data_IF_964405467856
#
_entry.id   IF_964405467856
#
_cell.length_a   1.000
_cell.length_b   1.000
_cell.length_c   1.000
_cell.angle_alpha   90.00
_cell.angle_beta   90.00
_cell.angle_gamma   90.00
#
_symmetry.space_group_name_H-M   'P 1'
#
loop_
_entity.id
_entity.type
_entity.pdbx_description
1 polymer ?
#
# COMPACT_ATOMS: atom_id res chain seq x y z
N UNK A 1 -21.91 -36.42 27.04
CA UNK A 1 -21.64 -37.26 25.54
C UNK A 1 -22.57 -37.83 24.64
N UNK A 2 -22.28 -36.51 24.05
CA UNK A 2 -22.81 -37.05 22.41
C UNK A 2 -23.00 -38.45 21.93
N UNK A 3 -24.03 -38.96 22.12
CA UNK A 3 -24.30 -41.01 21.44
C UNK A 3 -24.05 -40.31 19.87
N UNK A 4 -22.97 -41.03 19.75
CA UNK A 4 -22.45 -41.43 18.05
C UNK A 4 -23.91 -41.52 17.30
N UNK A 5 -24.84 -42.55 18.23
CA UNK A 5 -26.10 -42.35 17.35
C UNK A 5 -26.69 -41.35 17.10
N UNK A 6 -26.95 -40.40 18.21
CA UNK A 6 -27.60 -39.18 17.74
C UNK A 6 -27.10 -38.16 16.72
N UNK A 7 -25.75 -38.21 16.64
CA UNK A 7 -24.77 -37.55 15.38
C UNK A 7 -25.73 -38.16 14.00
N UNK A 8 -25.32 -40.03 13.91
CA UNK A 8 -25.87 -40.48 12.68
C UNK A 8 -27.09 -40.27 12.47
N UNK A 9 -28.24 -39.85 13.21
CA UNK A 9 -29.30 -39.50 13.24
C UNK A 9 -29.83 -38.12 12.69
N UNK A 10 -28.76 -37.25 13.29
CA UNK A 10 -28.86 -35.84 12.85
C UNK A 10 -28.70 -35.49 11.33
N UNK A 11 -27.39 -36.29 10.84
CA UNK A 11 -26.44 -36.21 9.98
C UNK A 11 -27.72 -36.62 8.78
N UNK A 12 -28.16 -37.78 8.94
CA UNK A 12 -29.18 -38.57 7.70
C UNK A 12 -30.02 -37.25 7.75
N UNK A 13 -30.97 -37.22 8.81
CA UNK A 13 -31.87 -36.29 8.54
C UNK A 13 -32.12 -35.18 8.21
N UNK A 14 -30.75 -34.51 8.75
CA UNK A 14 -30.22 -33.08 7.76
C UNK A 14 -30.16 -33.29 6.19
N UNK A 15 -29.23 -34.12 6.02
CA UNK A 15 -29.23 -34.88 4.16
C UNK A 15 -30.46 -34.57 3.51
N UNK A 16 -31.72 -35.31 4.24
CA UNK A 16 -33.24 -36.11 4.04
C UNK A 16 -33.51 -34.53 3.74
N UNK A 17 -33.49 -33.60 4.58
CA UNK A 17 -34.52 -32.51 4.97
C UNK A 17 -34.11 -31.26 3.62
N UNK A 18 -32.53 -31.17 3.72
CA UNK A 18 -32.03 -30.25 2.38
C UNK A 18 -32.56 -30.65 0.81
N UNK A 19 -32.16 -31.98 0.65
CA UNK A 19 -32.94 -32.82 -0.45
C UNK A 19 -34.56 -32.51 -0.67
N UNK A 20 -35.50 -32.57 -0.03
CA UNK A 20 -36.60 -32.21 0.26
C UNK A 20 -37.22 -30.63 0.45
N UNK A 21 -36.45 -29.91 0.43
CA UNK A 21 -36.24 -28.56 0.83
C UNK A 21 -36.96 -28.06 -0.12
N UNK A 22 -37.68 -26.93 -0.30
CA UNK A 22 -37.77 -26.30 -1.46
C UNK A 22 -36.87 -25.32 -2.16
N UNK A 23 -36.42 -25.62 -3.29
CA UNK A 23 -35.20 -24.78 -4.13
C UNK A 23 -35.50 -23.37 -4.00
N UNK A 24 -36.90 -22.66 -4.06
CA UNK A 24 -36.91 -21.39 -3.76
C UNK A 24 -35.97 -21.23 -2.50
N UNK A 25 -36.59 -21.79 -1.46
CA UNK A 25 -36.13 -21.45 0.41
C UNK A 25 -34.38 -21.74 0.75
N UNK A 26 -34.43 -22.77 0.00
CA UNK A 26 -32.79 -23.24 -0.21
C UNK A 26 -32.12 -22.13 -0.94
N UNK A 27 -32.34 -21.54 -2.02
CA UNK A 27 -31.59 -20.72 -2.87
C UNK A 27 -31.90 -19.18 -2.21
N UNK A 28 -32.62 -18.82 -1.49
CA UNK A 28 -32.89 -17.75 -1.42
C UNK A 28 -31.95 -17.91 0.23
N UNK A 29 -31.99 -18.58 1.37
CA UNK A 29 -30.67 -18.75 2.62
C UNK A 29 -29.34 -19.06 1.74
N UNK A 30 -29.22 -19.69 0.48
CA UNK A 30 -27.78 -19.76 0.33
C UNK A 30 -27.12 -18.20 -0.11
N UNK A 31 -27.88 -17.61 -0.88
CA UNK A 31 -28.06 -15.86 -1.50
C UNK A 31 -27.98 -15.33 -0.07
N UNK A 32 -28.30 -15.21 0.69
CA UNK A 32 -28.37 -14.48 2.25
C UNK A 32 -27.10 -14.64 2.64
N UNK A 33 -26.51 -15.81 2.75
CA UNK A 33 -25.03 -16.07 2.64
C UNK A 33 -23.88 -15.90 2.49
N UNK A 34 -24.10 -15.92 0.55
CA UNK A 34 -23.39 -15.56 -0.16
C UNK A 34 -22.97 -13.67 0.04
N UNK A 35 -24.00 -13.28 0.39
CA UNK A 35 -24.47 -11.39 0.46
C UNK A 35 -23.50 -11.28 1.76
N UNK A 36 -23.71 -11.94 2.82
CA UNK A 36 -23.01 -11.88 3.89
C UNK A 36 -21.22 -12.03 4.26
N UNK A 37 -20.77 -13.14 3.28
CA UNK A 37 -19.65 -13.40 2.99
C UNK A 37 -19.07 -12.67 2.13
N UNK A 38 -19.83 -12.09 0.82
CA UNK A 38 -19.16 -11.15 0.22
C UNK A 38 -18.83 -9.81 0.92
N UNK A 39 -19.54 -9.26 1.96
CA UNK A 39 -19.73 -7.93 2.86
C UNK A 39 -18.83 -7.97 3.17
N UNK A 40 -18.08 -9.21 4.09
CA UNK A 40 -16.95 -9.41 4.72
C UNK A 40 -15.92 -9.45 4.09
N UNK A 41 -15.85 -9.72 3.39
CA UNK A 41 -14.51 -10.35 2.46
C UNK A 41 -14.09 -9.13 1.53
N UNK A 42 -15.15 -8.25 0.92
CA UNK A 42 -15.12 -7.29 -0.31
C UNK A 42 -14.36 -5.96 0.56
N UNK A 43 -15.26 -5.63 2.32
CA UNK A 43 -15.09 -4.48 3.06
C UNK A 43 -13.30 -4.90 3.17
N UNK A 44 -13.21 -6.04 3.82
CA UNK A 44 -11.41 -6.22 4.68
C UNK A 44 -10.90 -6.27 2.97
N UNK A 45 -10.76 -6.79 2.17
CA UNK A 45 -9.91 -7.06 1.08
C UNK A 45 -9.64 -5.34 0.18
N UNK A 46 -10.27 -4.54 0.15
CA UNK A 46 -10.34 -3.09 -0.32
C UNK A 46 -9.46 -2.50 0.95
N UNK A 47 -9.44 -3.05 1.78
CA UNK A 47 -8.76 -1.95 3.10
C UNK A 47 -7.51 -2.48 3.33
N UNK A 48 -7.07 -3.73 2.96
CA UNK A 48 -5.65 -4.73 2.55
C UNK A 48 -4.98 -3.84 1.39
N UNK A 49 -5.80 -4.35 0.46
CA UNK A 49 -5.60 -3.94 -1.07
C UNK A 49 -5.03 -1.97 -1.09
N UNK A 50 -5.88 -1.22 -0.28
CA UNK A 50 -5.49 0.31 -0.33
C UNK A 50 -4.17 0.04 0.71
N UNK A 51 -3.79 -0.54 1.62
CA UNK A 51 -2.38 -0.84 2.68
C UNK A 51 -1.42 -1.00 1.64
N UNK A 52 -1.94 -1.96 1.38
CA UNK A 52 -0.88 -2.65 0.28
C UNK A 52 -0.79 -1.87 -0.82
N UNK A 53 -1.58 -1.51 -1.75
CA UNK A 53 -1.25 -0.44 -2.93
C UNK A 53 -0.76 0.33 -2.68
N UNK A 54 -0.79 1.34 -1.40
CA UNK A 54 0.17 2.34 -0.93
C UNK A 54 1.57 1.88 -0.44
N UNK A 55 1.80 0.76 0.06
CA UNK A 55 2.83 0.66 0.25
C UNK A 55 4.09 0.00 -0.97
N UNK A 56 3.43 -0.75 -2.04
CA UNK A 56 4.34 -0.80 -3.05
C UNK A 56 4.62 -0.21 -3.45
N UNK A 57 3.27 1.18 -3.89
CA UNK A 57 3.98 2.14 -4.62
C UNK A 57 4.93 2.92 -3.95
N UNK A 58 4.96 3.57 -2.76
CA UNK A 58 6.48 3.41 -2.06
C UNK A 58 7.70 2.73 -1.98
N UNK A 59 7.80 1.73 -2.72
CA UNK A 59 8.67 0.63 -2.52
C UNK A 59 8.76 0.38 -4.05
N UNK A 60 8.29 0.87 -5.02
CA UNK A 60 8.57 0.91 -6.54
C UNK A 60 9.30 2.40 -6.75
N UNK A 61 8.47 3.35 -6.66
CA UNK A 61 8.99 4.57 -7.02
C UNK A 61 10.04 5.42 -5.99
N UNK A 62 10.45 4.78 -4.95
CA UNK A 62 11.40 5.35 -4.17
C UNK A 62 11.89 4.84 -3.27
N UNK A 63 11.41 4.00 -2.49
CA UNK A 63 12.71 3.09 -1.12
C UNK A 63 13.28 1.80 -1.94
N UNK A 64 12.37 1.62 -3.14
CA UNK A 64 13.17 0.02 -3.63
C UNK A 64 12.80 -0.72 -1.90
N UNK A 65 13.63 -2.06 -2.54
CA UNK A 65 13.29 -3.02 -1.73
C UNK A 65 13.78 -3.27 0.29
N UNK A 66 15.33 -2.35 -0.14
CA UNK A 66 16.01 -1.87 0.88
C UNK A 66 16.59 -0.69 0.55
N UNK A 67 16.33 0.26 2.15
CA UNK A 67 17.10 1.60 2.01
C UNK A 67 18.17 1.58 3.18
N UNK A 68 19.56 1.89 2.82
CA UNK A 68 20.19 2.83 3.63
C UNK A 68 20.11 3.81 4.02
N UNK A 69 20.16 4.49 4.65
CA UNK A 69 19.92 6.19 5.09
C UNK A 69 21.23 6.37 5.69
N UNK A 70 21.26 7.82 6.13
CA UNK A 70 22.27 8.38 7.15
C UNK A 70 22.05 7.60 8.58
N UNK A 71 22.73 8.11 9.74
CA UNK A 71 21.95 8.02 11.35
C UNK A 71 21.33 9.09 11.26
N UNK A 72 20.39 9.20 12.30
CA UNK A 72 19.19 10.40 12.75
C UNK A 72 20.28 11.81 13.10
N UNK A 73 21.45 12.09 13.65
CA UNK A 73 22.35 12.46 13.56
C UNK A 73 23.66 13.17 12.76
N UNK A 74 23.65 12.46 11.35
CA UNK A 74 24.30 12.73 10.38
C UNK A 74 24.11 13.02 9.33
N UNK A 75 23.92 14.02 8.13
CA UNK A 75 23.32 14.56 7.11
C UNK A 75 23.92 13.44 6.02
N UNK A 76 24.83 12.30 6.21
CA UNK A 76 25.48 11.71 5.36
C UNK A 76 25.80 10.46 6.03
N UNK A 77 25.91 9.26 5.17
CA UNK A 77 26.21 7.84 5.65
C UNK A 77 27.57 8.35 5.60
N UNK A 78 28.47 8.07 6.63
CA UNK A 78 29.82 7.92 6.69
C UNK A 78 30.51 6.81 5.96
N UNK A 79 31.69 6.83 5.47
CA UNK A 79 32.46 5.76 4.73
C UNK A 79 31.11 5.28 3.57
N UNK A 80 30.41 5.83 2.99
CA UNK A 80 29.66 5.26 1.44
C UNK A 80 30.34 4.17 0.67
N UNK A 81 31.46 4.80 0.02
CA UNK A 81 31.88 4.02 -1.01
C UNK A 81 32.12 2.84 -1.09
N UNK A 82 32.98 2.76 0.60
CA UNK A 82 33.15 0.72 0.94
C UNK A 82 31.78 0.43 1.20
N UNK A 83 30.43 1.01 1.76
CA UNK A 83 29.08 0.93 2.14
C UNK A 83 28.64 -0.11 0.61
N UNK A 84 28.67 1.27 -0.42
CA UNK A 84 28.48 0.73 -1.62
C UNK A 84 29.17 -0.29 -2.68
N UNK A 85 30.50 -0.15 -2.34
CA UNK A 85 31.52 -1.79 -2.85
C UNK A 85 31.03 -3.01 -2.15
N UNK A 86 30.36 -3.09 -0.76
CA UNK A 86 30.02 -4.42 -0.05
C UNK A 86 28.72 -4.90 -0.37
N UNK A 87 27.69 -3.39 -0.79
CA UNK A 87 26.34 -3.82 -0.96
C UNK A 87 26.41 -4.72 -2.38
N UNK A 88 27.34 -3.70 -3.45
CA UNK A 88 27.26 -4.53 -4.90
C UNK A 88 27.84 -5.93 -4.93
N UNK A 89 28.74 -6.17 -3.63
CA UNK A 89 29.33 -7.51 -3.60
C UNK A 89 28.24 -8.60 -3.27
N UNK A 90 26.71 -8.23 -2.61
CA UNK A 90 26.08 -9.49 -2.19
C UNK A 90 25.56 -9.88 -3.77
N UNK A 91 25.57 -11.27 -3.78
CA UNK A 91 24.61 -11.55 -4.60
C UNK A 91 23.29 -11.70 -5.38
N UNK A 92 22.53 -11.34 -3.88
CA UNK A 92 20.82 -10.59 -3.96
C UNK A 92 20.68 -9.61 -4.77
N UNK A 93 21.76 -8.27 -4.49
CA UNK A 93 21.24 -7.20 -5.60
C UNK A 93 21.60 -7.65 -6.68
N UNK A 94 20.26 -6.54 -7.27
CA UNK A 94 20.42 -6.71 -8.69
C UNK A 94 20.63 -5.10 -9.31
N UNK A 95 20.63 -4.45 -8.54
CA UNK A 95 20.79 -2.62 -8.94
C UNK A 95 20.60 -1.80 -7.48
N UNK A 96 21.82 -0.58 -7.63
CA UNK A 96 21.55 -0.05 -6.28
C UNK A 96 21.58 1.70 -6.87
N UNK A 97 21.17 2.94 -6.20
CA UNK A 97 21.11 4.01 -6.59
C UNK A 97 21.75 5.04 -5.41
N UNK A 98 22.68 5.00 -5.35
CA UNK A 98 22.79 6.25 -4.27
C UNK A 98 22.50 7.58 -4.41
N UNK A 99 22.14 8.23 -3.60
CA UNK A 99 21.04 9.65 -3.64
C UNK A 99 22.00 10.42 -2.33
N UNK A 100 22.61 11.54 -2.76
CA UNK A 100 22.60 12.93 -2.18
C UNK A 100 21.58 13.42 -2.16
N UNK A 101 21.61 14.22 -0.74
CA UNK A 101 20.19 14.92 -0.53
C UNK A 101 20.52 16.12 0.56
N UNK A 102 19.75 17.29 0.69
CA UNK A 102 19.69 18.64 1.19
C UNK A 102 18.73 19.32 1.00
N UNK A 103 18.30 19.87 2.05
CA UNK A 103 16.84 20.74 2.41
C UNK A 103 17.61 22.36 1.30
N UNK A 104 16.10 22.39 0.54
CA UNK A 104 16.36 23.17 -0.37
C UNK A 104 15.17 24.48 -0.30
N UNK A 105 15.45 25.66 -0.13
CA UNK A 105 14.21 26.87 -0.75
C UNK A 105 14.42 27.20 -1.73
N UNK A 106 13.33 26.37 -3.18
CA UNK A 106 12.23 27.03 -4.23
C UNK A 106 12.22 28.55 -4.29
N UNK A 107 12.64 29.33 -5.45
CA UNK A 107 12.20 30.71 -5.43
C UNK A 107 12.29 31.09 -6.95
N UNK A 108 10.58 31.34 -7.24
CA UNK A 108 10.22 31.86 -8.70
C UNK A 108 9.71 33.07 -8.63
N UNK A 109 9.71 33.22 -10.20
CA UNK A 109 9.19 35.25 -10.23
C UNK A 109 10.61 36.32 -9.78
N UNK A 110 11.64 35.66 -9.03
CA UNK A 110 12.44 36.24 -8.42
C UNK A 110 13.31 37.49 -9.04
N UNK A 111 13.23 37.80 -10.74
CA UNK A 111 13.65 38.71 -11.63
C UNK A 111 12.49 39.52 -12.09
N UNK A 112 11.27 38.96 -11.77
CA UNK A 112 10.09 40.23 -12.36
C UNK A 112 9.22 40.56 -10.66
N UNK A 113 9.71 40.30 -9.43
CA UNK A 113 9.44 40.79 -8.00
C UNK A 113 9.42 42.09 -7.81
N UNK A 114 8.62 43.00 -7.47
CA UNK A 114 9.01 43.71 -6.79
C UNK A 114 9.62 43.67 -4.81
N UNK A 115 9.88 44.61 -4.31
CA UNK A 115 9.83 44.96 -3.24
C UNK A 115 9.11 44.53 -2.39
N UNK A 116 7.93 45.08 -2.22
CA UNK A 116 6.57 45.25 -1.85
C UNK A 116 5.95 43.62 -2.19
N UNK A 117 6.47 43.27 -3.24
CA UNK A 117 5.68 41.61 -3.13
C UNK A 117 6.14 40.58 -1.96
N UNK A 118 5.05 39.63 -1.77
CA UNK A 118 5.11 38.60 -1.32
C UNK A 118 6.57 37.75 -1.98
N UNK A 119 7.35 36.72 -1.52
CA UNK A 119 8.07 36.14 -1.82
C UNK A 119 7.84 35.01 -2.24
N UNK A 120 7.27 33.95 -3.22
CA UNK A 120 7.02 33.15 -4.18
C UNK A 120 7.70 31.86 -4.31
N UNK A 121 7.99 31.22 -2.74
CA UNK A 121 8.96 29.97 -2.38
C UNK A 121 8.17 29.01 -1.88
N UNK A 122 9.01 27.79 -1.63
CA UNK A 122 8.40 26.90 -1.49
C UNK A 122 9.47 26.46 -0.85
N UNK A 123 9.56 25.36 0.41
CA UNK A 123 10.69 24.47 0.95
C UNK A 123 10.56 23.18 0.11
N UNK A 124 11.64 22.57 0.21
CA UNK A 124 11.79 21.37 -0.35
C UNK A 124 13.43 20.42 -0.23
N UNK A 125 12.98 19.17 -0.35
CA UNK A 125 14.14 18.45 -0.18
C UNK A 125 14.64 18.12 -1.81
N UNK A 126 16.08 18.37 -2.18
CA UNK A 126 16.66 18.61 -2.99
C UNK A 126 17.41 16.94 -3.24
N UNK A 127 17.17 15.65 -3.94
CA UNK A 127 17.85 15.04 -4.18
C UNK A 127 18.66 14.87 -5.27
N UNK A 128 20.19 14.79 -5.52
CA UNK A 128 21.12 14.82 -6.38
C UNK A 128 21.51 12.69 -6.69
N UNK A 129 20.68 12.53 -7.93
CA UNK A 129 20.88 11.30 -8.36
C UNK A 129 21.39 11.23 -10.25
N UNK A 130 22.04 9.75 -9.85
CA UNK A 130 22.32 9.31 -11.41
C UNK A 130 21.14 8.96 -12.45
N UNK A 131 20.77 9.77 -13.22
CA UNK A 131 19.26 9.19 -13.50
C UNK A 131 19.01 7.69 -14.22
N UNK A 132 20.08 7.30 -14.76
CA UNK A 132 20.63 5.96 -15.07
C UNK A 132 20.22 4.64 -14.17
N UNK A 133 20.81 5.02 -12.96
CA UNK A 133 20.92 4.48 -12.05
C UNK A 133 19.04 4.67 -10.90
N UNK A 134 18.98 5.59 -11.25
CA UNK A 134 17.85 6.33 -10.56
C UNK A 134 16.72 5.34 -10.97
N UNK A 135 16.22 5.70 -12.02
CA UNK A 135 15.58 5.37 -12.54
C UNK A 135 15.39 2.97 -13.19
N UNK A 136 16.28 2.52 -12.99
CA UNK A 136 17.03 1.26 -13.02
C UNK A 136 16.21 0.56 -11.60
N UNK A 137 16.88 1.68 -10.51
CA UNK A 137 15.58 1.36 -9.10
C UNK A 137 14.79 1.84 -9.15
N UNK A 138 13.82 2.48 -9.19
CA UNK A 138 12.63 3.00 -8.75
C UNK A 138 11.81 3.68 -10.06
N UNK A 139 12.28 3.49 -11.49
CA UNK A 139 11.52 4.03 -12.21
C UNK A 139 10.76 5.36 -12.52
N UNK A 140 11.83 5.73 -11.87
CA UNK A 140 11.48 7.77 -11.53
C UNK A 140 10.58 8.27 -12.75
N UNK A 141 11.48 7.85 -14.20
CA UNK A 141 10.94 8.16 -15.41
C UNK A 141 9.78 8.18 -15.68
N UNK A 142 9.51 6.94 -15.23
CA UNK A 142 7.28 6.65 -15.52
C UNK A 142 6.51 7.93 -14.61
N UNK A 143 7.32 8.08 -13.57
CA UNK A 143 6.47 9.21 -12.52
C UNK A 143 6.44 10.60 -13.00
N UNK A 144 7.15 11.00 -14.38
CA UNK A 144 7.43 12.45 -14.64
C UNK A 144 6.25 12.29 -16.24
N UNK A 145 5.10 13.02 -15.54
CA UNK A 145 4.13 13.22 -16.06
C UNK A 145 4.36 14.35 -17.40
N UNK A 146 4.68 15.29 -17.50
CA UNK A 146 4.29 16.89 -17.94
C UNK A 146 6.45 17.02 -18.17
N UNK A 147 7.01 17.66 -19.61
CA UNK A 147 8.02 17.50 -19.63
C UNK A 147 8.56 16.37 -19.94
N UNK A 148 9.84 16.57 -19.55
CA UNK A 148 10.91 15.15 -20.00
C UNK A 148 11.94 14.77 -18.56
N UNK A 149 11.99 13.73 -18.67
CA UNK A 149 12.87 12.75 -17.11
C UNK A 149 14.77 13.55 -17.54
N UNK A 150 15.30 13.51 -16.84
CA UNK A 150 16.88 14.03 -16.85
C UNK A 150 17.49 12.90 -17.77
N UNK A 151 18.88 13.43 -17.89
CA UNK A 151 19.50 12.76 -18.42
C UNK A 151 20.82 13.18 -18.18
N UNK A 152 21.99 12.65 -18.05
CA UNK A 152 23.05 12.06 -17.25
C UNK A 152 24.05 13.68 -17.69
N UNK A 153 23.56 13.71 -18.86
CA UNK A 153 24.14 15.78 -19.15
C UNK A 153 23.63 16.55 -19.24
N UNK A 154 22.48 16.43 -18.50
CA UNK A 154 21.92 17.77 -18.21
C UNK A 154 22.30 18.54 -17.10
N UNK A 155 22.31 19.97 -16.97
CA UNK A 155 22.80 21.12 -16.50
C UNK A 155 22.43 22.19 -16.04
N UNK A 156 21.98 22.61 -14.67
CA UNK A 156 21.31 23.90 -14.49
C UNK A 156 19.59 23.29 -14.83
N UNK A 157 19.25 21.70 -14.78
CA UNK A 157 17.97 21.71 -15.11
C UNK A 157 17.26 20.57 -13.82
N UNK A 158 15.97 20.15 -13.54
CA UNK A 158 15.54 20.19 -12.39
C UNK A 158 13.96 19.30 -12.62
N UNK A 159 13.71 17.91 -12.31
CA UNK A 159 12.49 17.67 -12.34
C UNK A 159 11.95 18.28 -10.99
N UNK A 160 10.71 18.73 -10.92
CA UNK A 160 10.11 19.13 -9.70
C UNK A 160 8.98 18.02 -9.31
N UNK A 161 8.24 17.80 -7.87
CA UNK A 161 7.64 17.21 -7.53
C UNK A 161 6.10 17.96 -7.69
N UNK A 162 5.00 17.83 -8.16
CA UNK A 162 3.39 18.59 -8.17
C UNK A 162 3.45 19.31 -7.02
N UNK A 163 3.60 19.03 -5.89
CA UNK A 163 2.80 19.22 -4.78
C UNK A 163 4.19 21.28 -4.85
N UNK A 164 4.77 20.72 -5.14
CA UNK A 164 5.50 22.12 -5.33
C UNK A 164 5.01 23.39 -5.77
N UNK A 165 4.16 22.92 -6.92
CA UNK A 165 3.50 23.84 -7.85
C UNK A 165 1.93 24.33 -7.20
N UNK A 166 1.52 25.05 -7.21
CA UNK A 166 0.08 25.88 -6.18
C UNK A 166 -1.08 25.27 -7.25
N UNK A 167 -0.76 24.96 -8.55
CA UNK A 167 -1.96 24.64 -9.38
C UNK A 167 -2.05 23.01 -9.35
N UNK A 168 -1.88 22.50 -8.76
CA UNK A 168 -1.30 20.92 -8.38
C UNK A 168 -2.15 20.49 -6.67
N UNK A 169 -1.96 21.78 -5.68
CA UNK A 169 -2.08 21.95 -4.05
C UNK A 169 -3.48 21.40 -4.22
N UNK A 170 -4.25 20.36 -3.43
CA UNK A 170 -5.47 20.24 -3.91
C UNK A 170 -6.51 20.95 -2.90
N UNK A 171 -5.52 22.03 -1.94
CA UNK A 171 -6.50 22.80 -1.24
C UNK A 171 -5.81 23.86 -0.70
N UNK A 172 -5.77 25.39 -1.20
CA UNK A 172 -5.61 26.62 -0.20
C UNK A 172 -4.86 26.34 1.35
N UNK A 173 -4.27 25.94 1.83
CA UNK A 173 -3.88 25.44 3.42
C UNK A 173 -3.01 26.38 3.18
N UNK A 174 -2.98 27.45 4.13
CA UNK A 174 -2.04 28.66 4.04
C UNK A 174 -0.70 27.91 5.08
N UNK A 175 -0.46 26.94 5.16
CA UNK A 175 0.67 25.96 5.84
C UNK A 175 1.64 25.43 4.63
N UNK A 176 1.08 25.00 3.23
CA UNK A 176 1.84 24.70 2.22
C UNK A 176 1.79 25.72 1.40
N UNK A 177 3.38 25.82 1.49
CA UNK A 177 4.11 26.83 0.82
C UNK A 177 4.81 26.13 -0.75
N UNK A 178 3.35 26.98 -1.80
CA UNK A 178 3.99 25.95 -3.35
C UNK A 178 4.29 27.24 -4.08
N UNK A 179 4.86 26.84 -5.37
CA UNK A 179 5.45 27.87 -6.29
C UNK A 179 4.14 28.45 -7.22
N UNK A 180 3.71 29.54 -7.33
CA UNK A 180 2.81 29.91 -8.40
C UNK A 180 3.41 30.74 -9.43
N UNK A 181 2.79 29.93 -10.54
CA UNK A 181 3.12 30.72 -12.31
C UNK A 181 4.13 30.14 -12.93
N UNK A 182 4.60 28.53 -11.98
CA UNK A 182 5.70 27.94 -12.60
C UNK A 182 5.29 26.43 -13.39
N UNK A 183 5.94 26.29 -14.49
CA UNK A 183 5.75 25.32 -15.49
C UNK A 183 6.76 24.55 -15.75
N UNK A 184 6.83 23.58 -16.97
CA UNK A 184 7.87 23.05 -17.94
C UNK A 184 8.55 23.96 -18.82
N UNK A 185 9.90 24.34 -18.44
CA UNK A 185 10.62 25.60 -19.18
C UNK A 185 10.94 26.64 -18.47
N UNK A 186 10.07 26.90 -16.91
CA UNK A 186 10.38 28.37 -16.30
C UNK A 186 11.79 28.52 -15.08
N UNK A 187 12.27 29.23 -14.96
CA UNK A 187 13.51 29.54 -14.49
C UNK A 187 13.20 29.73 -13.05
N UNK A 188 13.34 28.68 -12.27
CA UNK A 188 13.54 29.14 -10.55
C UNK A 188 14.94 29.16 -10.29
N UNK A 189 14.82 29.59 -9.15
CA UNK A 189 16.43 29.68 -7.97
C UNK A 189 15.78 28.28 -6.54
N UNK A 190 17.43 28.27 -6.91
CA UNK A 190 17.07 26.72 -5.56
C UNK A 190 18.71 27.83 -4.56
N UNK A 191 18.18 27.51 -3.08
CA UNK A 191 18.89 28.09 -2.35
C UNK A 191 18.92 26.34 -1.35
N UNK A 192 19.94 26.20 -1.42
CA UNK A 192 21.10 25.23 -0.63
C UNK A 192 22.01 25.55 0.56
N UNK A 193 21.56 26.07 1.46
CA UNK A 193 22.82 26.05 2.38
C UNK A 193 22.80 28.06 1.93
N UNK A 194 24.05 28.26 1.83
CA UNK A 194 24.50 29.66 1.03
C UNK A 194 24.76 29.79 -0.66
N UNK A 195 24.54 28.74 -1.10
CA UNK A 195 24.49 28.62 -2.13
C UNK A 195 23.35 28.77 -3.16
N UNK A 196 23.33 29.94 -3.75
CA UNK A 196 21.82 29.84 -5.44
C UNK A 196 22.10 29.49 -6.42
N UNK A 197 21.58 28.92 -6.76
CA UNK A 197 21.63 28.83 -8.15
C UNK A 197 20.25 28.63 -9.04
N UNK A 198 20.12 29.39 -10.85
CA UNK A 198 19.19 29.76 -11.22
C UNK A 198 19.30 28.09 -12.24
N UNK A 199 18.13 27.48 -12.00
CA UNK A 199 17.85 25.90 -12.75
C UNK A 199 16.52 26.44 -13.73
N UNK A 200 16.10 25.47 -14.39
CA UNK A 200 14.90 25.43 -15.26
C UNK A 200 14.23 23.82 -15.24
N UNK A 201 13.13 23.90 -14.92
CA UNK A 201 12.24 22.91 -14.18
C UNK A 201 12.13 22.26 -16.16
N UNK A 202 12.72 21.14 -15.75
CA UNK A 202 12.43 20.01 -17.19
C UNK A 202 11.20 19.26 -17.22
N UNK A 203 10.93 19.08 -15.90
CA UNK A 203 10.13 17.86 -15.95
C UNK A 203 9.11 18.21 -14.40
N UNK A 204 8.02 18.04 -14.70
CA UNK A 204 6.90 17.77 -13.32
C UNK A 204 6.71 16.05 -13.00
N UNK A 205 7.14 15.75 -11.53
CA UNK A 205 6.61 14.80 -11.36
C UNK A 205 4.90 14.64 -10.46
N UNK A 206 4.65 13.53 -10.95
CA UNK A 206 2.97 13.06 -10.49
C UNK A 206 3.02 11.91 -9.99
N UNK A 207 2.73 11.80 -9.03
CA UNK A 207 2.74 10.26 -7.90
C UNK A 207 1.57 10.68 -6.85
N UNK A 208 1.89 9.50 -6.18
CA UNK A 208 0.50 9.61 -5.14
C UNK A 208 2.00 9.32 -3.89
N UNK A 209 3.46 8.94 -3.90
CA UNK A 209 4.35 9.15 -3.17
C UNK A 209 4.93 10.42 -2.53
N UNK A 210 4.72 11.15 -1.48
CA UNK A 210 4.65 12.02 -1.10
C UNK A 210 6.52 12.71 -0.91
N UNK A 211 7.06 11.30 -0.70
CA UNK A 211 8.91 11.45 -1.42
C UNK A 211 9.07 11.93 -2.78
N UNK A 212 8.20 11.68 -3.42
CA UNK A 212 8.38 12.07 -4.78
C UNK A 212 7.58 13.76 -5.01
N UNK A 213 6.24 13.78 -4.50
CA UNK A 213 5.85 14.89 -5.12
C UNK A 213 5.97 16.57 -4.29
N UNK A 214 6.80 16.14 -3.50
CA UNK A 214 7.20 17.12 -2.26
C UNK A 214 8.85 17.64 -2.56
N UNK A 215 9.45 17.04 -3.58
CA UNK A 215 10.77 17.06 -3.60
C UNK A 215 10.98 17.47 -4.87
N UNK A 216 12.74 17.92 -5.03
CA UNK A 216 13.57 18.40 -6.08
C UNK A 216 14.41 17.08 -6.69
N UNK A 217 14.70 17.01 -8.09
CA UNK A 217 15.47 15.77 -8.50
C UNK A 217 16.51 16.69 -9.61
N UNK A 218 17.84 16.68 -8.82
CA UNK A 218 18.24 16.60 -10.29
C UNK A 218 20.21 15.76 -10.29
N UNK A 219 20.44 16.26 -11.45
CA UNK A 219 22.06 15.23 -11.68
C UNK A 219 22.49 15.68 -10.35
N UNK A 220 23.52 14.27 -10.28
CA UNK A 220 24.33 14.18 -8.88
C UNK A 220 25.69 14.93 -9.04
N UNK A 221 26.05 14.94 -10.15
CA UNK A 221 27.13 15.79 -10.40
C UNK A 221 26.99 17.35 -10.37
N UNK A 222 26.16 17.59 -10.35
CA UNK A 222 25.99 18.74 -10.29
C UNK A 222 25.33 19.39 -9.16
N UNK A 223 24.54 18.64 -8.36
CA UNK A 223 24.24 18.51 -7.09
C UNK A 223 25.48 18.88 -6.20
N UNK A 224 26.58 17.75 -6.43
CA UNK A 224 27.61 17.74 -5.55
C UNK A 224 28.35 18.99 -5.88
N UNK A 225 28.89 19.51 -7.11
CA UNK A 225 29.10 20.94 -7.18
C UNK A 225 28.39 21.83 -6.70
N UNK A 226 27.11 21.90 -6.93
CA UNK A 226 26.48 23.18 -5.49
C UNK A 226 26.75 23.46 -4.40
N UNK A 227 26.57 21.93 -3.71
CA UNK A 227 27.45 21.68 -2.09
C UNK A 227 28.63 21.68 -1.92
N UNK A 228 29.48 21.82 -3.02
CA UNK A 228 30.77 21.75 -2.86
C UNK A 228 31.27 20.61 -2.56
N UNK A 229 30.75 20.07 -2.44
CA UNK A 229 31.21 17.98 -1.83
C UNK A 229 32.07 17.50 -3.02
N UNK A 230 33.11 17.11 -2.39
CA UNK A 230 34.40 16.54 -3.51
C UNK A 230 34.40 14.89 -3.03
N UNK A 231 33.84 14.53 -1.46
CA UNK A 231 33.91 13.50 -0.87
C UNK A 231 32.63 12.26 -1.76
N UNK A 232 32.82 10.84 -1.98
CA UNK A 232 31.59 10.09 -1.91
C UNK A 232 30.65 9.95 -1.27
N UNK A 233 30.67 10.52 -0.34
CA UNK A 233 29.60 10.19 1.36
C UNK A 233 28.13 10.44 0.24
N UNK A 234 27.35 9.62 0.11
CA UNK A 234 25.59 9.72 0.15
C UNK A 234 25.05 9.62 1.28
N UNK A 235 23.83 10.57 1.08
CA UNK A 235 22.74 10.37 1.78
C UNK A 235 21.91 9.33 2.40
N UNK A 236 21.39 8.72 1.21
CA UNK A 236 20.87 7.46 0.73
C UNK A 236 21.39 6.34 -0.13
N UNK A 237 20.91 5.29 -0.12
CA UNK A 237 20.91 3.90 -0.56
C UNK A 237 20.54 2.90 -1.13
N UNK A 238 19.44 3.52 -2.27
CA UNK A 238 18.32 2.58 -2.87
C UNK A 238 18.59 1.23 -3.19
N UNK A 239 18.27 -0.32 -2.88
CA UNK A 239 18.81 -1.33 -3.28
C UNK A 239 17.30 -1.89 -3.76
N UNK A 240 17.67 -1.74 -5.27
CA UNK A 240 16.34 -3.05 -6.11
C UNK A 240 17.65 -4.47 -5.77
N UNK A 241 16.59 -5.86 -5.28
CA UNK A 241 17.06 -6.93 -5.01
C UNK A 241 16.40 -7.99 -6.22
N UNK A 242 17.26 -9.36 -6.55
CA UNK A 242 17.13 -10.10 -7.77
C UNK A 242 15.66 -10.66 -7.04
N UNK A 243 14.48 -10.98 -7.99
CA UNK A 243 13.42 -11.51 -7.74
C UNK A 243 13.66 -13.04 -6.81
N UNK A 244 12.26 -13.33 -5.94
CA UNK A 244 12.51 -14.15 -4.88
C UNK A 244 13.86 -13.93 -3.53
N UNK A 245 14.19 -12.57 -3.85
CA UNK A 245 15.24 -11.97 -2.43
C UNK A 245 14.47 -12.02 -1.48
N UNK A 246 14.75 -12.21 -0.10
CA UNK A 246 14.01 -11.52 1.33
C UNK A 246 14.96 -10.46 1.83
N UNK A 247 13.93 -9.07 1.81
CA UNK A 247 15.09 -8.01 2.33
C UNK A 247 15.13 -8.18 3.54
N UNK A 248 14.43 -8.80 4.53
CA UNK A 248 14.94 -8.89 5.76
C UNK A 248 16.22 -9.59 5.72
N UNK A 249 16.49 -10.64 4.97
CA UNK A 249 17.79 -11.20 5.45
C UNK A 249 19.08 -10.35 4.81
N UNK A 250 18.63 -9.54 3.53
CA UNK A 250 19.46 -8.45 3.12
C UNK A 250 20.12 -7.35 4.01
N UNK A 251 19.07 -6.96 4.93
CA UNK A 251 18.90 -6.18 6.04
C UNK A 251 19.97 -6.93 7.18
N UNK A 252 19.68 -7.97 7.13
CA UNK A 252 20.41 -8.56 8.43
C UNK A 252 21.98 -9.18 8.36
N UNK A 253 21.97 -9.23 7.12
CA UNK A 253 23.47 -9.55 6.64
C UNK A 253 23.71 -8.42 6.07
N UNK A 254 23.63 -7.09 5.67
CA UNK A 254 23.94 -6.09 5.90
C UNK A 254 24.75 -5.42 7.28
N UNK A 255 24.12 -5.82 8.35
CA UNK A 255 24.05 -4.95 9.47
C UNK A 255 24.99 -5.99 10.31
N UNK A 256 24.79 -7.23 10.19
CA UNK A 256 26.15 -8.47 10.69
C UNK A 256 27.21 -8.07 10.05
N UNK A 257 27.55 -7.16 9.04
CA UNK A 257 28.86 -6.80 8.50
C UNK A 257 29.26 -5.80 8.92
N UNK A 258 28.12 -5.00 9.76
CA UNK A 258 28.68 -3.55 10.54
C UNK A 258 28.12 -2.03 9.68
N UNK A 259 27.47 -2.41 8.88
CA UNK A 259 26.69 -1.10 8.24
C UNK A 259 25.79 -0.39 9.12
N UNK A 260 25.42 -1.01 10.45
CA UNK A 260 24.46 -0.61 11.45
C UNK A 260 25.56 0.53 12.49
N UNK A 261 26.69 0.55 12.07
CA UNK A 261 27.56 1.55 12.59
C UNK A 261 27.61 2.91 12.34
N UNK A 262 27.67 2.47 10.70
CA UNK A 262 27.90 4.23 9.81
C UNK A 262 26.18 4.09 9.63
N UNK A 263 25.24 3.61 8.79
CA UNK A 263 24.19 3.79 8.39
C UNK A 263 22.85 3.23 9.07
N UNK A 264 21.70 3.61 8.62
CA UNK A 264 20.20 2.66 9.39
C UNK A 264 19.88 2.00 8.26
N UNK A 265 19.95 0.81 8.24
CA UNK A 265 19.33 -0.45 7.26
C UNK A 265 18.19 -0.31 7.47
N UNK A 266 16.93 -0.63 6.63
CA UNK A 266 15.54 -0.74 6.40
C UNK A 266 15.46 -1.21 4.96
N UNK A 267 14.29 -2.25 6.03
CA UNK A 267 13.61 -2.68 4.56
C UNK A 267 12.45 -1.40 3.90
N UNK A 268 11.64 -1.80 2.75
CA UNK A 268 10.73 -0.95 2.36
C UNK A 268 10.01 -1.26 3.24
N UNK A 269 9.22 -2.02 4.25
CA UNK A 269 8.13 -1.72 5.26
C UNK A 269 8.72 -1.00 6.27
N UNK A 270 9.58 -1.19 6.74
CA UNK A 270 10.76 -0.49 7.89
C UNK A 270 10.49 1.19 7.49
N UNK A 271 11.09 1.40 6.54
CA UNK A 271 11.38 2.96 6.12
C UNK A 271 10.23 3.43 5.95
N UNK A 272 8.71 2.98 5.77
CA UNK A 272 7.21 3.61 5.92
C UNK A 272 7.49 5.69 6.42
N UNK A 273 7.13 5.99 5.72
CA UNK A 273 6.97 7.63 6.35
C UNK A 273 5.59 7.10 7.65
N UNK A 274 6.10 7.96 8.91
CA UNK A 274 5.54 7.79 9.50
C UNK A 274 4.02 8.48 9.44
N UNK A 275 3.54 9.13 8.63
CA UNK A 275 2.04 9.45 8.16
C UNK A 275 1.29 8.43 7.53
N UNK A 276 2.24 7.66 6.57
CA UNK A 276 1.63 6.26 5.98
C UNK A 276 1.37 4.97 6.98
N UNK A 277 2.21 4.98 8.28
CA UNK A 277 2.64 4.31 9.19
C UNK A 277 0.73 3.73 10.02
N UNK A 278 0.18 5.89 10.84
CA UNK A 278 -0.45 5.86 11.09
C UNK A 278 -1.96 5.81 10.25
N UNK A 279 -1.67 5.98 9.08
CA UNK A 279 -2.85 6.07 8.04
C UNK A 279 -2.95 4.15 8.32
N UNK A 280 -2.13 3.34 7.51
CA UNK A 280 -1.79 1.89 8.18
C UNK A 280 -2.93 1.24 9.12
N UNK A 281 -2.16 1.55 10.20
CA UNK A 281 -2.98 1.03 12.00
C UNK A 281 -4.29 1.68 11.84
N UNK A 282 -4.68 2.68 11.48
CA UNK A 282 -6.08 3.03 11.56
C UNK A 282 -6.70 2.34 10.39
N UNK A 283 -6.52 2.23 9.41
CA UNK A 283 -7.16 1.05 8.40
C UNK A 283 -7.32 -0.13 9.12
N UNK A 284 -6.10 -0.45 9.70
CA UNK A 284 -6.13 -2.31 10.55
C UNK A 284 -7.19 -2.11 11.51
N UNK A 285 -7.11 -1.13 12.43
CA UNK A 285 -8.54 -0.62 13.28
C UNK A 285 -9.97 -0.42 12.44
N UNK A 286 -10.07 -0.02 11.68
CA UNK A 286 -11.53 -0.28 11.36
C UNK A 286 -11.62 -1.50 10.53
N UNK A 287 -10.73 -1.95 10.19
CA UNK A 287 -10.35 -3.40 10.02
C UNK A 287 -11.30 -4.80 10.81
N UNK A 288 -10.63 -4.54 11.55
CA UNK A 288 -11.01 -4.79 13.14
C UNK A 288 -12.06 -4.83 13.25
N UNK A 289 -12.63 -3.61 13.11
CA UNK A 289 -14.10 -3.31 13.87
C UNK A 289 -15.08 -3.62 12.76
N UNK A 290 -15.21 -3.57 11.68
CA UNK A 290 -15.74 -4.14 10.36
C UNK A 290 -16.03 -5.49 10.28
N UNK A 291 -15.18 -6.09 10.39
CA UNK A 291 -14.95 -7.77 10.35
C UNK A 291 -15.69 -7.99 11.50
N UNK A 292 -15.39 -7.14 12.70
CA UNK A 292 -16.17 -7.76 14.14
C UNK A 292 -18.19 -7.80 13.97
N UNK A 293 -18.60 -6.66 13.47
CA UNK A 293 -19.69 -6.04 13.05
C UNK A 293 -19.60 -7.01 11.90
N UNK A 294 -19.54 -7.75 10.63
CA UNK A 294 -19.68 -8.88 9.83
C UNK A 294 -19.85 -9.96 10.35
N UNK A 295 -19.03 -10.49 11.71
CA UNK A 295 -19.50 -11.91 12.37
C UNK A 295 -20.29 -11.70 13.18
N UNK A 296 -20.69 -10.67 13.66
CA UNK A 296 -22.22 -10.68 14.64
C UNK A 296 -23.49 -10.72 13.75
N UNK A 297 -23.21 -10.11 12.58
CA UNK A 297 -24.25 -9.72 11.07
C UNK A 297 -24.06 -11.67 10.50
N UNK A 298 -23.39 -11.96 10.52
CA UNK A 298 -23.41 -13.26 9.95
C UNK A 298 -23.87 -14.53 10.85
N UNK A 299 -23.40 -14.18 12.48
CA UNK A 299 -24.27 -14.47 13.28
C UNK A 299 -25.15 -14.63 13.91
N UNK A 300 -26.34 -13.28 13.33
CA UNK A 300 -27.77 -13.06 13.85
C UNK A 300 -27.98 -13.93 12.38
N UNK A 301 -27.71 -13.61 11.31
CA UNK A 301 -28.52 -14.78 9.71
C UNK A 301 -28.41 -15.75 9.79
N UNK A 302 -27.51 -16.81 10.26
CA UNK A 302 -27.29 -18.11 10.49
C UNK A 302 -28.71 -18.05 11.83
N UNK A 303 -28.92 -17.54 13.06
CA UNK A 303 -29.66 -17.43 14.32
C UNK A 303 -31.34 -17.02 13.18
N UNK A 304 -31.20 -16.27 12.46
CA UNK A 304 -32.54 -16.34 11.95
C UNK A 304 -32.86 -17.07 11.11
N UNK A 305 -32.05 -17.95 10.12
CA UNK A 305 -32.03 -18.59 9.03
C UNK A 305 -32.55 -20.40 9.69
N UNK A 306 -31.88 -20.51 10.63
CA UNK A 306 -32.14 -21.80 11.55
C UNK A 306 -33.35 -21.79 12.46
N UNK A 307 -33.74 -20.21 13.37
CA UNK A 307 -35.27 -20.01 13.68
C UNK A 307 -36.67 -20.28 12.55
N UNK A 308 -36.40 -19.21 12.02
CA UNK A 308 -37.33 -19.85 10.38
C UNK A 308 -37.51 -21.09 10.37
N UNK A 309 -36.91 -21.23 9.96
CA UNK A 309 -36.58 -22.96 9.48
C UNK A 309 -37.25 -24.20 10.52
N UNK A 310 -36.85 -23.69 11.91
CA UNK A 310 -37.32 -24.07 12.69
C UNK A 310 -39.13 -24.30 12.89
N UNK A 311 -39.17 -22.89 12.99
CA UNK A 311 -41.11 -22.34 13.07
C UNK A 311 -41.32 -22.85 11.93
N UNK A 312 -41.03 -22.79 10.65
CA UNK A 312 -41.88 -23.54 9.76
C UNK A 312 -42.58 -24.82 10.18
N UNK A 313 -41.32 -25.65 10.23
CA UNK A 313 -41.29 -26.89 10.76
C UNK A 313 -41.62 -27.75 11.96
N UNK A 314 -42.39 -26.66 12.82
CA UNK A 314 -42.74 -27.23 14.18
C UNK A 314 -43.62 -28.24 14.49
N UNK A 315 -44.35 -28.72 13.27
CA UNK A 315 -45.24 -29.95 13.21
C UNK A 315 -44.37 -31.44 12.75
N UNK A 316 -43.59 -31.20 12.08
CA UNK A 316 -42.89 -32.32 11.46
C UNK A 316 -41.46 -32.46 13.01
N UNK A 317 -41.49 -31.42 13.36
CA UNK A 317 -40.70 -31.26 14.54
C UNK A 317 -41.58 -32.38 15.48
N UNK A 318 -42.58 -32.06 16.01
CA UNK A 318 -43.34 -32.45 16.82
C UNK A 318 -44.17 -34.07 16.40
N UNK A 319 -44.50 -34.16 15.11
CA UNK A 319 -44.38 -35.98 14.68
C UNK A 319 -43.01 -36.57 15.34
N UNK A 320 -41.69 -36.21 14.55
CA UNK A 320 -40.48 -36.52 15.09
C UNK A 320 -39.99 -36.85 16.48
N UNK A 321 -40.66 -36.12 17.11
CA UNK A 321 -40.47 -36.55 18.49
C UNK A 321 -41.59 -37.82 19.00
N UNK A 322 -42.88 -37.71 18.56
CA UNK A 322 -43.77 -38.47 18.86
C UNK A 322 -43.51 -39.73 18.28
N UNK A 323 -42.58 -40.31 17.28
CA UNK A 323 -42.54 -41.38 16.96
C UNK A 323 -40.75 -42.01 17.75
N UNK A 324 -40.58 -40.97 18.70
CA UNK A 324 -39.37 -41.55 19.76
C UNK A 324 -37.98 -41.18 19.19
N UNK A 325 -37.83 -39.67 18.18
CA UNK A 325 -36.36 -39.33 17.72
C UNK A 325 -36.20 -38.47 18.72
N UNK A 326 -34.80 -38.38 19.50
CA UNK A 326 -34.36 -37.39 20.39
C UNK A 326 -34.34 -35.79 20.29
N UNK A 327 -34.47 -35.16 20.78
CA UNK A 327 -34.37 -33.42 20.52
C UNK A 327 -33.38 -32.93 20.70
N UNK A 328 -32.14 -33.68 20.87
CA UNK A 328 -30.64 -33.89 20.84
C UNK A 328 -30.23 -34.06 19.15
N UNK A 329 -31.10 -35.39 18.23
CA UNK A 329 -30.84 -35.22 16.81
C UNK A 329 -31.36 -34.56 16.01
N UNK A 330 -32.69 -33.77 16.63
CA UNK A 330 -33.16 -32.61 15.90
C UNK A 330 -32.27 -32.03 15.54
N UNK A 331 -31.88 -31.12 16.89
CA UNK A 331 -30.58 -29.81 16.87
C UNK A 331 -29.02 -29.90 16.37
N UNK A 332 -29.29 -31.59 16.47
CA UNK A 332 -27.50 -31.60 15.71
C UNK A 332 -28.14 -31.79 14.18
N UNK A 333 -29.16 -32.33 13.64
CA UNK A 333 -29.97 -31.85 12.05
C UNK A 333 -29.98 -30.52 11.55
N UNK A 334 -30.55 -29.50 12.53
CA UNK A 334 -30.01 -28.17 11.69
C UNK A 334 -29.04 -27.25 12.42
N UNK A 335 -27.81 -27.87 13.06
CA UNK A 335 -26.77 -27.36 13.08
C UNK A 335 -25.91 -27.86 11.46
N UNK A 336 -26.07 -29.15 11.36
CA UNK A 336 -25.57 -29.72 10.06
C UNK A 336 -25.89 -28.87 8.76
N UNK A 337 -27.51 -28.52 8.65
CA UNK A 337 -28.11 -27.73 7.36
C UNK A 337 -27.62 -26.45 7.58
N UNK A 338 -27.06 -25.79 8.81
CA UNK A 338 -26.63 -24.26 8.66
C UNK A 338 -25.05 -24.59 8.21
N UNK A 339 -24.39 -25.30 8.55
CA UNK A 339 -22.89 -25.67 8.12
C UNK A 339 -23.27 -25.84 6.74
N UNK A 340 -24.16 -26.75 6.07
CA UNK A 340 -24.04 -27.07 4.66
C UNK A 340 -24.27 -25.66 3.90
N UNK A 341 -25.11 -24.81 4.25
CA UNK A 341 -25.76 -23.55 3.94
C UNK A 341 -24.82 -22.56 4.09
N UNK A 342 -23.91 -22.28 4.97
CA UNK A 342 -22.80 -21.83 5.55
C UNK A 342 -21.84 -21.99 4.15
N UNK A 343 -21.48 -23.19 4.10
CA UNK A 343 -20.62 -23.85 2.96
C UNK A 343 -20.50 -23.66 1.66
N UNK A 344 -21.82 -23.96 1.33
CA UNK A 344 -22.37 -23.37 -0.14
C UNK A 344 -21.77 -22.21 -0.07
N UNK A 345 -22.43 -20.90 1.05
CA UNK A 345 -22.77 -19.71 0.63
C UNK A 345 -21.65 -19.17 0.64
N UNK A 346 -20.58 -19.84 1.03
CA UNK A 346 -18.95 -19.17 1.03
C UNK A 346 -17.92 -19.77 -0.49
N UNK A 347 -18.24 -20.83 -0.68
CA UNK A 347 -17.58 -21.68 -1.96
C UNK A 347 -18.37 -20.55 -3.05
N UNK A 348 -19.76 -20.62 -2.92
CA UNK A 348 -20.36 -19.64 -4.34
C UNK A 348 -19.64 -17.85 -4.21
N UNK A 349 -19.41 -17.30 -2.91
CA UNK A 349 -19.53 -16.16 -2.62
C UNK A 349 -17.67 -16.26 -3.07
N UNK A 350 -16.88 -17.18 -2.86
CA UNK A 350 -15.19 -17.06 -3.07
C UNK A 350 -15.21 -17.43 -5.01
N UNK A 351 -16.10 -18.01 -5.31
CA UNK A 351 -16.26 -18.19 -7.21
C UNK A 351 -16.44 -16.68 -7.36
N UNK A 352 -17.46 -16.31 -7.12
CA UNK A 352 -17.82 -14.64 -7.29
C UNK A 352 -16.66 -13.78 -7.14
N UNK A 353 -16.07 -13.77 -5.96
CA UNK A 353 -15.15 -12.78 -5.81
C UNK A 353 -13.38 -13.08 -7.00
N UNK A 354 -13.51 -14.58 -7.12
CA UNK A 354 -12.41 -14.61 -7.93
C UNK A 354 -12.25 -14.49 -9.28
N UNK A 355 -13.89 -15.00 -9.99
CA UNK A 355 -14.71 -14.64 -10.90
C UNK A 355 -14.77 -13.63 -11.55
N UNK A 356 -15.14 -12.65 -11.02
CA UNK A 356 -16.07 -11.60 -10.85
C UNK A 356 -15.30 -10.12 -10.32
N UNK A 357 -15.00 -10.18 -8.98
CA UNK A 357 -15.17 -9.19 -8.14
C UNK A 357 -12.84 -8.98 -8.51
N UNK A 358 -12.47 -9.49 -8.08
CA UNK A 358 -10.78 -9.28 -8.67
C UNK A 358 -10.42 -8.61 -9.95
N UNK A 359 -10.84 -9.60 -10.90
CA UNK A 359 -10.93 -8.56 -12.33
C UNK A 359 -11.39 -7.28 -12.70
N UNK A 360 -12.99 -7.20 -12.13
CA UNK A 360 -13.38 -5.93 -12.09
C UNK A 360 -12.23 -4.86 -11.61
N UNK A 361 -11.72 -5.11 -10.50
CA UNK A 361 -11.20 -3.83 -9.81
C UNK A 361 -9.19 -3.94 -10.35
N UNK A 362 -9.26 -5.02 -10.67
CA UNK A 362 -7.73 -4.81 -11.49
C UNK A 362 -8.08 -3.89 -12.31
N UNK A 363 -9.54 -3.89 -13.39
CA UNK A 363 -9.40 -3.36 -14.69
C UNK A 363 -9.85 -1.82 -14.19
N UNK A 364 -10.49 -1.54 -13.28
CA UNK A 364 -11.28 -0.52 -12.78
C UNK A 364 -10.54 -0.49 -10.97
N UNK A 365 -9.16 0.10 -10.81
CA UNK A 365 -8.90 0.60 -9.39
C UNK A 365 -9.62 1.64 -9.26
N UNK A 366 -10.13 1.44 -7.59
CA UNK A 366 -10.97 2.87 -6.99
C UNK A 366 -9.15 3.40 -7.23
N UNK A 367 -9.66 4.79 -7.49
CA UNK A 367 -7.83 6.08 -7.00
C UNK A 367 -8.32 6.62 -5.80
N UNK A 368 -7.36 6.39 -5.05
CA UNK A 368 -7.55 7.66 -3.89
C UNK A 368 -6.24 8.06 -3.78
N UNK A 369 -6.22 9.19 -3.31
CA UNK A 369 -4.69 10.45 -2.88
C UNK A 369 -3.76 9.57 -2.37
N UNK A 370 -3.70 8.56 -2.18
CA UNK A 370 -2.55 7.76 -1.67
C UNK A 370 -2.43 6.47 -1.75
N UNK A 371 -3.49 5.82 -3.00
CA UNK A 371 -2.87 4.44 -3.34
C UNK A 371 -3.87 4.53 -4.02
N UNK A 372 -4.13 3.86 -5.35
CA UNK A 372 -4.65 3.12 -6.50
C UNK A 372 -5.05 1.31 -5.73
N UNK A 373 -6.29 1.82 -4.98
CA UNK A 373 -6.55 0.48 -4.74
C UNK A 373 -7.10 -0.51 -5.71
N UNK A 374 -6.98 -1.88 -5.09
CA UNK A 374 -7.12 -3.19 -5.48
C UNK A 374 -7.77 -3.92 -4.32
N UNK A 375 -8.86 -4.92 -5.20
CA UNK A 375 -9.53 -5.63 -4.27
C UNK A 375 -8.21 -7.04 -4.20
N UNK A 376 -7.75 -7.09 -2.79
CA UNK A 376 -7.27 -8.54 -2.60
C UNK A 376 -7.61 -9.36 -2.18
N UNK A 377 -7.48 -10.46 -2.51
CA UNK A 377 -8.81 -11.97 -2.72
C UNK A 377 -8.36 -12.43 -1.28
N UNK A 378 -8.91 -13.13 -0.50
CA UNK A 378 -8.62 -14.03 0.71
C UNK A 378 -8.00 -14.97 0.77
N UNK A 379 -6.95 -15.28 -0.34
CA UNK A 379 -6.42 -16.53 -0.59
C UNK A 379 -5.10 -16.07 -0.88
N UNK A 380 -4.68 -14.47 -1.42
CA UNK A 380 -3.28 -13.99 -2.15
C UNK A 380 -2.46 -14.55 -1.16
N UNK A 381 -1.33 -14.97 -0.79
CA UNK A 381 -0.29 -15.10 -0.10
C UNK A 381 0.34 -13.97 0.50
N UNK A 382 -0.16 -12.58 0.23
CA UNK A 382 0.65 -11.74 0.39
C UNK A 382 -0.19 -10.73 1.79
N UNK A 383 -1.12 -11.28 2.27
CA UNK A 383 -1.86 -11.39 3.60
C UNK A 383 -0.77 -11.78 5.16
#
# INVERSE_FOLDING_TARGET
>A
MFSFLNTRIGLYLALRQIRRASLWTTGLIIFVMVLTFLNLVVVSGILVGLIQGAVDQVRTEFTSDVIVSALDDKPYIENSPNLVALIKSLPEVEAITPRYSSGATLEANYKTRKDTDKRNTAGAQIFGVDPILENAVTHLASSVTEGSYLAPGDYDQVIIGQFLLSQYVPVDDPNFAALDNVTVGSKIRILVGDVTREVTVKGIIKSKVDALTRNVFMVDSQFRSMIGRTDGNVAQIALLLKEGSDPAAVREKLEQQGADKYAKVQTYADAQPQFLKDIINTFNMLGAGFSSIGLVVASITIFIVIFINALTRRKYIGIMKGIGITGKAIEISYIFQSIFYAFCGSAIGLILVYAFLVPFFQAHPIDFPFSDGILVAPLDETI
#
